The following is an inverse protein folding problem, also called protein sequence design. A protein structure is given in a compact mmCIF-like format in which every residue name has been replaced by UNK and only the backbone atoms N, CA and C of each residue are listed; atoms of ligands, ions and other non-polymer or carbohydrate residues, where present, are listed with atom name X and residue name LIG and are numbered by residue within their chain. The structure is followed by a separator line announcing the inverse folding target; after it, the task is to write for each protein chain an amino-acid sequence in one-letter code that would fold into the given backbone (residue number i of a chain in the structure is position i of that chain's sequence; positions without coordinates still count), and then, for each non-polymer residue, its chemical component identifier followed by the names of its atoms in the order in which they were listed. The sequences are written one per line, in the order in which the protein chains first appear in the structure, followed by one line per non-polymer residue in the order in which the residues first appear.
data_IF_618114057226
#
_entry.id   IF_618114057226
#
_cell.length_a   1.000
_cell.length_b   1.000
_cell.length_c   1.000
_cell.angle_alpha   90.00
_cell.angle_beta   90.00
_cell.angle_gamma   90.00
#
_symmetry.space_group_name_H-M   'P 1'
#
loop_
_entity.id
_entity.type
_entity.pdbx_description
1 polymer ?
#
# COMPACT_ATOMS: atom_id res chain seq x y z
N UNK A 1 -27.88 12.14 7.67
CA UNK A 1 -26.49 13.38 7.48
C UNK A 1 -25.43 12.59 6.92
N UNK A 2 -24.89 13.35 5.63
CA UNK A 2 -24.36 12.92 5.12
C UNK A 2 -22.97 13.54 5.44
N UNK A 3 -21.59 12.89 5.66
CA UNK A 3 -20.45 13.44 5.93
C UNK A 3 -19.80 13.98 4.79
N UNK A 4 -19.45 15.09 4.88
CA UNK A 4 -19.01 15.82 3.42
C UNK A 4 -17.32 15.33 3.70
N UNK A 5 -16.97 14.07 2.66
CA UNK A 5 -15.83 13.92 2.28
C UNK A 5 -15.09 15.54 1.73
N UNK A 6 -14.22 15.77 1.99
CA UNK A 6 -12.87 17.20 1.50
C UNK A 6 -12.35 16.44 0.50
N UNK A 7 -12.85 16.57 -0.63
CA UNK A 7 -12.41 15.80 -1.44
C UNK A 7 -11.90 17.20 -2.43
N UNK A 8 -10.23 17.78 -1.62
CA UNK A 8 -9.43 18.77 -2.61
C UNK A 8 -8.91 17.99 -3.66
N UNK A 9 -9.70 17.55 -5.18
CA UNK A 9 -8.94 17.86 -6.42
C UNK A 9 -7.73 19.25 -6.37
N UNK A 10 -6.91 18.63 -6.05
CA UNK A 10 -5.59 19.45 -6.24
C UNK A 10 -5.38 18.85 -7.95
N UNK A 11 -6.00 19.75 -8.94
CA UNK A 11 -5.55 19.41 -10.10
C UNK A 11 -3.82 20.09 -10.07
N UNK A 12 -2.77 19.12 -10.52
CA UNK A 12 -1.66 19.03 -10.48
C UNK A 12 -1.01 20.38 -11.33
N UNK A 13 -0.48 21.32 -10.66
CA UNK A 13 0.19 22.16 -11.82
C UNK A 13 1.30 21.85 -12.48
N UNK A 14 1.49 22.05 -14.04
CA UNK A 14 2.21 20.95 -15.19
C UNK A 14 3.81 20.81 -14.42
N UNK A 15 4.31 21.79 -13.61
CA UNK A 15 5.64 21.71 -13.05
C UNK A 15 5.53 20.68 -11.65
N UNK A 16 4.51 20.52 -11.18
CA UNK A 16 4.65 19.28 -10.21
C UNK A 16 4.17 17.67 -10.74
N UNK A 17 3.97 17.45 -11.72
CA UNK A 17 3.67 16.04 -12.39
C UNK A 17 4.71 15.57 -12.33
N UNK A 18 5.59 14.49 -12.04
CA UNK A 18 6.54 13.70 -12.23
C UNK A 18 6.79 13.20 -13.29
N UNK A 19 7.53 13.09 -14.05
CA UNK A 19 8.00 12.31 -14.98
C UNK A 19 7.56 11.20 -15.12
N UNK A 20 6.26 10.91 -16.21
CA UNK A 20 5.40 10.69 -16.31
C UNK A 20 5.91 8.24 -16.33
N UNK A 21 7.11 8.58 -16.72
CA UNK A 21 8.40 6.93 -16.70
C UNK A 21 8.40 6.98 -15.08
N UNK A 22 8.06 7.54 -14.02
CA UNK A 22 8.15 7.31 -12.58
C UNK A 22 6.93 6.72 -12.16
N UNK A 23 6.22 7.32 -12.95
CA UNK A 23 4.31 6.82 -12.41
C UNK A 23 3.76 5.37 -11.94
N UNK A 24 3.83 4.63 -10.80
CA UNK A 24 3.71 3.29 -11.22
C UNK A 24 2.07 3.20 -10.88
N UNK A 25 1.14 2.72 -11.07
CA UNK A 25 -0.25 2.32 -11.01
C UNK A 25 -0.41 1.77 -9.64
N UNK A 26 -1.99 2.02 -9.23
CA UNK A 26 -2.04 1.20 -7.79
C UNK A 26 -1.83 -0.09 -7.45
N UNK A 27 -2.19 -0.59 -9.12
CA UNK A 27 -2.29 -1.98 -9.68
C UNK A 27 -1.31 -2.82 -9.86
N UNK A 28 0.21 -2.22 -10.32
CA UNK A 28 1.48 -2.49 -10.13
C UNK A 28 2.32 -2.44 -8.99
N UNK A 29 1.94 -1.29 -8.15
CA UNK A 29 2.44 -1.15 -6.72
C UNK A 29 2.23 -2.24 -6.27
N UNK A 30 0.39 -2.79 -5.98
CA UNK A 30 -0.33 -3.88 -4.98
C UNK A 30 0.82 -5.51 -5.42
N UNK A 31 0.62 -5.41 -6.97
CA UNK A 31 1.39 -6.72 -7.34
C UNK A 31 2.72 -6.93 -7.07
N UNK A 32 3.57 -5.24 -7.02
CA UNK A 32 5.12 -5.75 -6.63
C UNK A 32 4.37 -5.83 -5.08
N UNK A 33 3.92 -5.53 -4.22
CA UNK A 33 4.15 -5.78 -3.05
C UNK A 33 3.44 -7.06 -2.56
N UNK A 34 3.30 -7.82 -3.66
CA UNK A 34 2.40 -8.86 -2.89
C UNK A 34 1.12 -9.13 -2.86
N UNK A 35 0.26 -8.37 -2.95
CA UNK A 35 -0.98 -7.84 -3.04
C UNK A 35 -1.69 -8.19 -4.23
N UNK A 36 -1.82 -9.46 -4.70
CA UNK A 36 -2.34 -10.09 -6.07
C UNK A 36 -3.72 -9.87 -6.76
N UNK A 37 -4.36 -9.69 -6.16
CA UNK A 37 -5.62 -9.58 -6.16
C UNK A 37 -5.87 -7.71 -6.93
N UNK A 38 -6.54 -7.52 -7.86
CA UNK A 38 -6.32 -6.28 -8.51
C UNK A 38 -7.98 -5.19 -7.54
N UNK A 39 -8.56 -6.13 -6.65
CA UNK A 39 -8.75 -5.65 -6.00
C UNK A 39 -8.43 -4.99 -4.42
N UNK A 40 -8.07 -5.82 -4.39
CA UNK A 40 -7.33 -5.46 -2.61
C UNK A 40 -6.67 -4.12 -2.44
N UNK A 41 -5.44 -4.09 -3.33
CA UNK A 41 -4.81 -2.69 -3.11
C UNK A 41 -5.57 -1.35 -2.90
N UNK A 42 -6.89 -1.41 -3.96
CA UNK A 42 -7.30 -0.58 -4.49
C UNK A 42 -8.63 -0.27 -3.00
N UNK A 43 -8.80 -1.23 -2.64
CA UNK A 43 -9.76 -1.23 -1.34
C UNK A 43 -8.96 -0.49 -0.12
N UNK A 44 -7.92 -1.09 -0.30
CA UNK A 44 -6.77 -0.31 1.22
C UNK A 44 -6.73 1.16 1.33
N UNK A 45 -6.59 1.86 -0.53
CA UNK A 45 -6.43 3.55 -0.82
C UNK A 45 -8.03 3.79 -0.33
N UNK A 46 -9.32 3.23 -1.15
CA UNK A 46 -10.64 3.82 -1.07
C UNK A 46 -11.14 3.50 0.72
N UNK A 47 -10.42 2.61 1.79
CA UNK A 47 -10.49 2.79 2.84
C UNK A 47 -10.06 3.76 3.63
N UNK A 48 -9.17 4.55 2.96
CA UNK A 48 -8.19 5.27 3.63
C UNK A 48 -7.20 5.57 4.29
N UNK A 49 -6.81 3.95 4.45
CA UNK A 49 -5.49 3.24 5.08
C UNK A 49 -4.16 3.28 4.17
N UNK A 50 -4.00 3.50 3.22
CA UNK A 50 -2.89 4.63 2.27
C UNK A 50 -3.18 5.55 1.34
N UNK A 51 -2.42 6.58 1.23
CA UNK A 51 -2.22 7.29 0.80
C UNK A 51 -2.37 6.65 -0.92
N UNK A 52 -2.55 7.43 -1.87
CA UNK A 52 -2.40 7.99 -3.40
C UNK A 52 -2.79 8.73 -3.91
N UNK A 53 -2.19 8.67 -5.08
CA UNK A 53 -2.83 10.20 -6.02
C UNK A 53 -3.58 9.93 -7.16
N UNK A 54 -4.39 10.38 -7.28
CA UNK A 54 -5.14 10.87 -8.37
C UNK A 54 -4.37 11.44 -9.60
N UNK A 55 -4.17 11.10 -10.96
CA UNK A 55 -3.52 12.14 -12.03
C UNK A 55 -3.99 11.15 -13.33
N UNK A 56 -4.41 12.92 -14.09
CA UNK A 56 -4.76 12.43 -15.03
C UNK A 56 -3.86 12.05 -16.37
N UNK A 57 -3.82 11.00 -17.26
CA UNK A 57 -3.00 10.45 -17.67
C UNK A 57 -2.75 11.62 -18.78
N UNK A 58 -1.28 12.19 -19.57
CA UNK A 58 -1.59 13.46 -20.27
C UNK A 58 -1.93 12.79 -21.62
N UNK A 59 -1.37 11.12 -21.98
CA UNK A 59 -1.25 10.54 -23.46
C UNK A 59 -2.59 10.06 -23.63
N UNK A 60 -3.55 9.41 -22.80
CA UNK A 60 -4.96 9.30 -23.19
C UNK A 60 -5.83 10.21 -22.08
N UNK A 61 -5.91 10.95 -21.56
CA UNK A 61 -6.81 12.10 -21.07
C UNK A 61 -7.85 11.50 -19.54
N UNK A 62 -7.05 9.54 -19.89
CA UNK A 62 -8.49 9.45 -18.63
C UNK A 62 -7.09 9.51 -16.78
N UNK A 63 -8.13 9.67 -15.77
CA UNK A 63 -7.91 9.71 -14.83
C UNK A 63 -7.42 8.51 -14.21
N UNK A 64 -6.49 8.14 -13.53
CA UNK A 64 -5.81 6.95 -12.82
C UNK A 64 -5.33 7.07 -11.78
N UNK A 65 -5.05 6.30 -10.92
CA UNK A 65 -4.62 6.29 -9.59
C UNK A 65 -3.60 5.84 -9.39
N UNK A 66 -2.44 6.66 -9.07
CA UNK A 66 -1.08 6.08 -8.91
C UNK A 66 -0.32 6.36 -7.35
N UNK A 67 0.60 5.72 -7.42
CA UNK A 67 1.41 5.60 -6.23
C UNK A 67 2.49 6.36 -6.71
N UNK A 68 2.81 7.45 -5.87
CA UNK A 68 4.32 8.31 -5.86
C UNK A 68 5.10 7.62 -5.15
N UNK A 69 6.33 8.24 -5.11
CA UNK A 69 7.34 7.88 -4.54
C UNK A 69 6.93 7.82 -2.56
N UNK A 70 6.42 9.38 -2.85
CA UNK A 70 5.82 9.72 -0.76
C UNK A 70 5.20 8.67 -0.39
N UNK A 71 3.69 8.49 -1.50
CA UNK A 71 2.59 7.15 -1.24
C UNK A 71 3.32 6.01 -0.57
N UNK A 72 4.27 5.71 -1.59
CA UNK A 72 5.17 3.91 -1.45
C UNK A 72 5.74 3.91 0.03
N UNK A 73 6.48 5.36 0.77
CA UNK A 73 7.13 5.50 1.67
C UNK A 73 6.14 5.45 2.83
N UNK A 74 5.03 6.39 2.53
CA UNK A 74 3.65 6.39 3.66
C UNK A 74 3.55 4.85 3.78
N UNK A 75 3.03 4.07 2.53
CA UNK A 75 2.72 2.49 2.72
C UNK A 75 3.83 1.79 3.59
N UNK A 76 4.95 2.05 3.12
CA UNK A 76 6.41 1.09 3.77
C UNK A 76 6.24 1.69 5.35
N UNK A 77 6.04 2.69 5.96
CA UNK A 77 6.21 3.27 7.17
C UNK A 77 4.78 2.42 8.03
N UNK A 78 4.12 2.53 7.86
CA UNK A 78 2.98 1.49 8.03
C UNK A 78 2.68 0.21 8.08
N UNK A 79 2.98 -0.05 6.69
CA UNK A 79 2.80 -1.83 6.86
C UNK A 79 3.81 -2.59 5.93
N UNK A 80 3.76 -3.58 6.11
CA UNK A 80 4.48 -4.75 5.56
C UNK A 80 3.82 -5.96 4.77
N UNK A 81 4.58 -6.86 4.09
CA UNK A 81 3.73 -7.69 3.59
C UNK A 81 4.90 -9.27 3.70
N UNK A 82 4.35 -10.22 3.29
CA UNK A 82 5.38 -11.30 3.51
C UNK A 82 6.08 -10.84 2.30
N UNK A 83 6.36 -10.73 1.34
CA UNK A 83 7.36 -10.02 0.41
C UNK A 83 8.30 -9.32 0.13
N UNK A 84 7.89 -8.06 0.81
CA UNK A 84 8.04 -6.76 1.33
C UNK A 84 9.44 -7.16 2.59
N UNK A 85 9.06 -7.94 3.49
CA UNK A 85 9.58 -8.42 4.94
C UNK A 85 10.49 -9.06 4.33
N UNK A 86 10.30 -10.30 3.77
CA UNK A 86 11.38 -11.19 2.87
C UNK A 86 12.69 -10.31 2.49
N UNK A 87 12.21 -9.49 1.89
CA UNK A 87 12.99 -9.09 1.05
C UNK A 87 14.32 -8.00 1.70
N UNK A 88 13.22 -6.98 2.33
CA UNK A 88 14.59 -6.43 3.78
C UNK A 88 14.98 -7.13 4.68
N UNK A 89 14.65 -8.29 5.15
CA UNK A 89 15.29 -9.23 6.24
C UNK A 89 16.61 -10.74 5.41
N UNK A 90 16.61 -10.62 4.20
CA UNK A 90 16.71 -11.51 3.48
C UNK A 90 15.94 -12.71 3.74
N UNK A 91 15.07 -13.26 5.12
CA UNK A 91 14.73 -14.34 5.44
C UNK A 91 13.69 -14.60 4.76
N UNK A 92 13.72 -16.52 4.68
CA UNK A 92 12.81 -17.04 3.88
C UNK A 92 11.24 -17.11 4.22
N UNK A 93 10.23 -16.60 3.66
CA UNK A 93 9.13 -16.69 3.88
C UNK A 93 8.40 -17.50 4.80
N UNK A 94 8.58 -18.74 4.46
CA UNK A 94 7.92 -20.04 5.68
C UNK A 94 7.92 -19.67 7.11
N UNK A 95 9.87 -19.11 7.04
CA UNK A 95 10.35 -19.19 8.52
C UNK A 95 9.71 -17.91 9.49
N UNK A 96 9.41 -16.75 8.24
CA UNK A 96 8.99 -15.63 8.79
C UNK A 96 7.31 -15.24 9.24
N UNK A 97 6.60 -16.48 8.34
CA UNK A 97 5.20 -16.65 9.08
C UNK A 97 5.30 -17.73 10.12
N UNK A 98 5.64 -18.45 10.36
CA UNK A 98 6.00 -19.50 11.49
C UNK A 98 6.62 -18.40 12.58
N UNK A 99 7.06 -17.59 13.01
CA UNK A 99 7.72 -16.47 13.72
C UNK A 99 6.34 -15.62 14.11
N UNK A 100 5.92 -14.67 13.13
CA UNK A 100 4.60 -13.71 13.11
C UNK A 100 3.69 -14.55 13.92
N UNK A 101 3.40 -16.04 13.26
CA UNK A 101 1.93 -16.72 14.18
C UNK A 101 2.49 -16.92 15.61
N UNK A 102 3.63 -17.28 15.48
CA UNK A 102 3.91 -17.91 17.20
C UNK A 102 4.42 -16.56 18.13
N UNK A 103 4.17 -15.23 17.57
CA UNK A 103 4.51 -14.21 18.47
C UNK A 103 2.87 -13.47 18.44
N UNK A 104 2.38 -14.00 17.40
CA UNK A 104 0.60 -13.73 17.98
C UNK A 104 0.14 -12.42 16.83
N UNK A 105 1.17 -11.92 15.95
CA UNK A 105 0.31 -11.09 15.18
C UNK A 105 -0.49 -11.11 13.98
N UNK A 106 -1.39 -10.50 14.19
CA UNK A 106 -2.51 -10.70 13.10
C UNK A 106 -2.83 -10.18 12.03
N UNK A 107 -3.20 -10.44 10.65
CA UNK A 107 -3.29 -9.52 9.59
C UNK A 107 -4.00 -8.36 9.92
N UNK A 108 -3.67 -7.11 8.99
CA UNK A 108 -4.33 -6.11 8.97
C UNK A 108 -6.00 -6.35 8.36
N UNK A 109 -7.04 -6.30 9.52
CA UNK A 109 -8.15 -6.70 8.99
C UNK A 109 -8.96 -5.46 9.97
N UNK A 110 -8.81 -3.96 9.62
CA UNK A 110 -10.10 -3.50 9.95
C UNK A 110 -11.38 -3.74 10.07
N UNK A 111 -12.27 -3.62 10.88
CA UNK A 111 -13.88 -4.14 10.77
C UNK A 111 -13.89 -5.37 9.89
N UNK A 112 -12.97 -6.15 9.90
CA UNK A 112 -13.06 -7.63 9.18
C UNK A 112 -12.94 -7.72 7.50
N UNK A 113 -12.62 -6.17 7.54
CA UNK A 113 -11.83 -5.97 5.89
C UNK A 113 -10.85 -7.02 5.69
N UNK A 114 -11.15 -7.59 3.99
CA UNK A 114 -9.45 -8.83 3.59
C UNK A 114 -8.47 -8.11 2.98
N UNK A 115 -7.46 -7.64 3.13
CA UNK A 115 -6.59 -7.06 2.32
C UNK A 115 -5.94 -7.64 1.73
N UNK A 116 -6.14 -9.11 2.24
CA UNK A 116 -4.56 -10.26 2.32
C UNK A 116 -3.58 -10.42 3.18
N UNK A 117 -2.60 -10.40 2.96
CA UNK A 117 -1.35 -10.85 3.45
C UNK A 117 -0.63 -9.61 3.99
N UNK A 118 -0.88 -8.53 4.65
CA UNK A 118 -1.09 -7.10 5.23
C UNK A 118 -0.91 -7.18 6.05
N UNK A 119 0.48 -6.53 6.86
CA UNK A 119 0.31 -6.84 8.50
C UNK A 119 0.51 -5.32 8.95
N UNK A 120 0.67 -4.97 9.72
CA UNK A 120 1.22 -3.64 10.49
C UNK A 120 2.79 -3.80 10.82
N UNK A 121 3.53 -2.93 10.25
CA UNK A 121 5.06 -2.77 10.23
C UNK A 121 5.53 -3.16 11.99
N UNK A 122 4.69 -1.69 12.92
CA UNK A 122 4.92 -1.64 14.10
C UNK A 122 5.18 -3.20 14.84
N UNK A 123 3.83 -4.13 14.37
CA UNK A 123 3.52 -5.44 15.42
C UNK A 123 4.77 -6.51 14.55
N UNK A 124 4.70 -6.31 13.59
CA UNK A 124 5.81 -6.88 12.91
C UNK A 124 7.45 -7.00 13.87
N UNK A 125 7.72 -6.01 13.75
CA UNK A 125 8.93 -5.39 14.22
C UNK A 125 9.28 -5.42 15.29
N UNK A 126 8.01 -5.34 16.70
CA UNK A 126 8.35 -5.96 17.82
C UNK A 126 7.63 -7.26 17.85
N UNK A 127 7.42 -8.41 17.04
CA UNK A 127 7.96 -9.95 16.73
C UNK A 127 8.77 -10.32 16.80
N UNK A 128 9.98 -9.32 15.53
CA UNK A 128 11.30 -9.90 15.14
C UNK A 128 12.35 -9.04 16.00
N UNK A 129 11.97 -8.75 17.33
CA UNK A 129 13.06 -7.94 18.23
C UNK A 129 12.68 -9.22 19.35
N UNK A 130 11.52 -9.89 19.55
CA UNK A 130 12.36 -10.86 20.57
C UNK A 130 12.49 -12.13 20.23
#
# INVERSE_FOLDING_TARGET
MRLLSAEVDRLAHPEEVPDAEALVTASVFGMSVGIKDKGRFRALIDAGHTPATSLRNPKTGMANIFVTAADIAAFHRRFVTMRTLSAETGRAIPGLRVQLKRAGVAVFSPDGQDFGHLYLRAEVEAALSR
#
